data_IF_456453232274
#
_entry.id   IF_456453232274
#
_cell.length_a   1.000
_cell.length_b   1.000
_cell.length_c   1.000
_cell.angle_alpha   90.00
_cell.angle_beta   90.00
_cell.angle_gamma   90.00
#
_symmetry.space_group_name_H-M   'P 1'
#
loop_
_entity.id
_entity.type
_entity.pdbx_description
1 polymer ?
#
# COMPACT_ATOMS: atom_id res chain seq x y z
N UNK A 1 5.66 -0.39 -6.22
CA UNK A 1 6.30 -1.84 -5.46
C UNK A 1 5.92 -2.08 -4.13
N UNK A 2 6.27 -1.40 -3.42
CA UNK A 2 6.22 -1.77 -1.80
C UNK A 2 5.03 -2.07 -1.38
N UNK A 3 3.87 -1.17 -1.64
CA UNK A 3 2.61 -1.81 -0.89
C UNK A 3 2.16 -3.35 -1.62
N UNK A 4 2.57 -3.54 -2.74
CA UNK A 4 2.16 -4.77 -3.47
C UNK A 4 2.93 -6.29 -2.92
N UNK A 5 4.33 -5.82 -1.98
CA UNK A 5 4.99 -6.60 -1.30
C UNK A 5 4.11 -7.02 0.34
N UNK A 6 3.90 -5.79 0.95
CA UNK A 6 2.99 -5.96 1.89
C UNK A 6 1.68 -6.87 1.92
N UNK A 7 0.72 -6.19 0.47
CA UNK A 7 -0.28 -6.99 0.36
C UNK A 7 -0.19 -8.90 -0.18
N UNK A 8 1.09 -9.39 -0.22
CA UNK A 8 1.31 -10.39 -0.81
C UNK A 8 1.89 -11.63 0.60
N UNK A 9 2.63 -11.23 1.33
CA UNK A 9 3.00 -10.92 2.58
C UNK A 9 1.74 -11.19 3.72
N UNK A 10 0.98 -10.60 3.45
CA UNK A 10 -0.37 -10.42 4.11
C UNK A 10 -1.62 -11.55 3.69
N UNK A 11 -1.68 -11.56 2.23
CA UNK A 11 -2.49 -12.80 1.90
C UNK A 11 -1.69 -14.09 2.48
N UNK A 12 -0.45 -14.70 2.07
CA UNK A 12 0.35 -15.90 2.52
C UNK A 12 0.32 -15.94 4.16
N UNK A 13 0.04 -15.10 5.02
CA UNK A 13 0.36 -14.90 6.75
C UNK A 13 -1.20 -15.23 6.95
N UNK A 14 -2.12 -14.98 6.02
CA UNK A 14 -3.48 -14.89 6.75
C UNK A 14 -4.00 -16.33 6.11
N UNK A 15 -3.26 -17.02 4.60
CA UNK A 15 -3.26 -18.62 4.33
C UNK A 15 -3.02 -20.10 5.28
N UNK A 16 -1.40 -19.12 6.44
CA UNK A 16 -0.83 -19.62 7.58
C UNK A 16 -1.43 -19.74 8.56
N UNK A 17 -2.15 -18.52 8.76
CA UNK A 17 -2.79 -18.37 10.00
C UNK A 17 -4.03 -19.34 10.77
N UNK A 18 -4.62 -20.33 9.99
CA UNK A 18 -5.13 -21.28 10.29
C UNK A 18 -6.53 -20.41 10.69
N UNK A 19 -6.91 -19.08 10.63
CA UNK A 19 -8.12 -18.25 10.98
C UNK A 19 -8.87 -18.68 9.99
N UNK A 20 -10.18 -18.87 10.96
CA UNK A 20 -11.71 -18.82 9.99
C UNK A 20 -12.17 -17.57 10.10
N UNK A 21 -12.23 -17.13 8.44
CA UNK A 21 -12.62 -16.05 7.91
C UNK A 21 -13.98 -15.70 8.38
N UNK A 22 -15.39 -16.81 8.58
CA UNK A 22 -16.85 -16.98 8.63
C UNK A 22 -16.66 -16.30 10.01
N UNK A 23 -16.04 -17.03 10.73
CA UNK A 23 -15.97 -16.64 12.49
C UNK A 23 -15.65 -15.92 13.22
N UNK A 24 -14.44 -15.04 12.50
CA UNK A 24 -13.65 -13.88 12.91
C UNK A 24 -14.53 -12.55 13.60
N UNK A 25 -14.11 -11.85 14.32
CA UNK A 25 -14.90 -10.76 14.80
C UNK A 25 -14.08 -9.81 14.07
N UNK A 26 -14.53 -9.09 12.90
CA UNK A 26 -14.33 -8.02 12.39
C UNK A 26 -13.88 -6.53 13.49
N UNK A 27 -14.41 -6.69 14.48
CA UNK A 27 -14.12 -5.24 15.26
C UNK A 27 -12.73 -5.80 16.28
N UNK A 28 -12.87 -6.78 16.53
CA UNK A 28 -11.61 -7.35 16.98
C UNK A 28 -10.28 -7.56 16.45
N UNK A 29 -10.41 -7.81 14.87
CA UNK A 29 -9.46 -8.07 13.82
C UNK A 29 -8.81 -6.73 13.24
N UNK A 30 -7.25 -6.32 13.26
CA UNK A 30 -6.54 -5.04 12.81
C UNK A 30 -5.49 -5.27 12.13
N UNK A 31 -5.13 -4.38 11.54
CA UNK A 31 -4.16 -3.95 10.75
C UNK A 31 -2.74 -3.32 10.91
N UNK A 32 -1.60 -3.57 11.21
CA UNK A 32 -0.71 -2.63 11.63
C UNK A 32 0.37 -2.83 10.77
N UNK A 33 0.92 -2.21 9.53
CA UNK A 33 2.37 -2.40 8.91
C UNK A 33 2.68 -1.27 8.52
N UNK A 34 3.66 -0.82 8.43
CA UNK A 34 4.98 0.21 8.25
C UNK A 34 5.97 -0.27 7.13
N UNK A 35 6.37 1.29 6.42
CA UNK A 35 7.19 1.03 5.46
C UNK A 35 8.30 2.16 5.99
N UNK A 36 9.38 1.92 5.60
CA UNK A 36 10.31 3.25 6.58
C UNK A 36 10.32 4.22 5.31
N UNK A 37 10.28 4.15 3.91
CA UNK A 37 10.62 5.01 3.28
C UNK A 37 9.31 4.93 2.27
N UNK A 38 8.21 4.17 2.40
CA UNK A 38 7.18 4.19 1.31
C UNK A 38 7.42 4.40 -0.17
N UNK A 39 6.84 4.94 -1.07
CA UNK A 39 7.05 4.65 -2.37
C UNK A 39 7.84 5.67 -3.40
N UNK A 40 8.94 6.18 -2.40
CA UNK A 40 9.57 6.97 -3.18
C UNK A 40 10.13 6.73 -4.50
N UNK A 41 10.30 6.12 -5.25
CA UNK A 41 10.06 5.83 -6.64
C UNK A 41 9.40 7.00 -7.45
N UNK A 42 7.71 6.37 -6.53
CA UNK A 42 6.68 7.11 -6.81
C UNK A 42 6.84 8.80 -7.33
N UNK A 43 7.15 8.72 -5.55
CA UNK A 43 7.44 10.32 -5.58
C UNK A 43 8.36 11.06 -6.38
N UNK A 44 9.30 10.45 -6.60
CA UNK A 44 10.05 11.15 -7.69
C UNK A 44 9.73 10.96 -9.01
N UNK A 45 8.60 10.33 -9.54
CA UNK A 45 8.20 10.03 -10.62
C UNK A 45 6.74 11.30 -10.57
N UNK A 46 6.39 11.28 -9.76
CA UNK A 46 5.40 12.58 -9.89
C UNK A 46 6.20 14.42 -9.62
N UNK A 47 7.83 14.29 -9.00
CA UNK A 47 8.21 15.21 -9.16
C UNK A 47 8.48 15.57 -10.63
N UNK A 48 8.96 14.90 -11.10
CA UNK A 48 9.43 14.96 -12.27
C UNK A 48 8.09 15.33 -13.37
N UNK A 49 7.27 14.61 -13.01
CA UNK A 49 5.97 14.96 -13.92
C UNK A 49 5.57 16.22 -13.82
N UNK A 50 5.47 16.60 -13.00
CA UNK A 50 4.95 17.75 -11.85
C UNK A 50 5.94 18.76 -12.72
N UNK A 51 6.78 18.98 -12.33
CA UNK A 51 8.29 19.98 -13.43
C UNK A 51 8.13 19.97 -14.75
N UNK A 52 7.92 18.82 -15.03
CA UNK A 52 7.81 18.87 -17.28
C UNK A 52 6.80 19.51 -17.61
N UNK A 53 5.76 18.67 -16.74
CA UNK A 53 3.92 18.94 -17.28
C UNK A 53 3.40 19.71 -16.62
N UNK A 54 3.69 20.03 -15.47
CA UNK A 54 2.64 21.02 -14.63
C UNK A 54 1.99 20.53 -13.46
N UNK A 55 1.34 20.62 -13.18
CA UNK A 55 0.28 20.39 -11.76
C UNK A 55 -0.87 19.53 -11.85
N UNK A 56 -1.69 20.01 -12.87
CA UNK A 56 -2.27 19.30 -13.73
C UNK A 56 -2.11 17.52 -14.51
N UNK A 57 -0.83 17.18 -14.49
CA UNK A 57 -0.26 16.37 -15.03
C UNK A 57 0.21 14.98 -13.55
N UNK A 58 0.19 15.96 -12.51
CA UNK A 58 0.48 14.74 -11.62
C UNK A 58 -0.83 13.68 -11.29
N UNK A 59 -0.65 12.83 -10.89
CA UNK A 59 -1.77 11.69 -10.42
C UNK A 59 -2.69 11.78 -9.92
N UNK A 60 -4.04 11.43 -9.50
CA UNK A 60 -4.75 12.00 -8.86
C UNK A 60 -4.36 10.84 -7.89
N UNK A 61 -3.71 9.92 -7.98
CA UNK A 61 -3.42 8.85 -7.02
C UNK A 61 -1.90 8.76 -6.35
N UNK A 62 -1.69 10.01 -6.30
CA UNK A 62 -0.63 10.47 -6.14
C UNK A 62 -0.37 10.04 -4.30
N UNK A 63 -1.43 10.65 -3.40
CA UNK A 63 -1.19 10.24 -2.40
C UNK A 63 -1.67 8.89 -1.26
N UNK A 64 -2.61 8.66 -2.17
CA UNK A 64 -3.22 7.08 -1.86
C UNK A 64 -1.89 6.16 -2.50
#
# INVERSE_FOLDING_TARGET
MFSIYGIYAALEAMEMSGLDKEKMNQDRFGVIIGSGIGGLPTIENQVIRLHEKGAKRVSPMFVP
#
